data_IF_273967828390
#
_entry.id   IF_273967828390
#
_cell.length_a   1.000
_cell.length_b   1.000
_cell.length_c   1.000
_cell.angle_alpha   90.00
_cell.angle_beta   90.00
_cell.angle_gamma   90.00
#
_symmetry.space_group_name_H-M   'P 1'
#
loop_
_entity.id
_entity.type
_entity.pdbx_description
1 polymer ?
#
# COMPACT_ATOMS: atom_id res chain seq x y z
N UNK A 1 11.84 -10.34 -6.35
CA UNK A 1 11.06 -11.35 -6.44
C UNK A 1 9.19 -11.42 -5.98
N UNK A 2 8.41 -11.71 -6.85
CA UNK A 2 7.42 -11.73 -6.21
C UNK A 2 6.18 -12.88 -6.04
N UNK A 3 5.29 -12.42 -4.75
CA UNK A 3 4.81 -13.53 -4.13
C UNK A 3 3.67 -13.91 -4.40
N UNK A 4 2.58 -14.95 -4.64
CA UNK A 4 1.33 -15.13 -4.97
C UNK A 4 0.97 -15.80 -3.59
N UNK A 5 -0.68 -15.62 -3.46
CA UNK A 5 -0.75 -16.57 -2.29
C UNK A 5 -2.09 -16.01 -1.75
N UNK A 6 -3.07 -17.47 -1.53
CA UNK A 6 -4.26 -17.28 -1.27
C UNK A 6 -4.59 -17.55 -0.02
N UNK A 7 -5.22 -17.30 1.14
CA UNK A 7 -5.74 -17.28 1.95
C UNK A 7 -7.15 -16.74 2.62
N UNK A 8 -7.52 -17.62 3.71
CA UNK A 8 -9.06 -17.08 4.45
C UNK A 8 -8.58 -15.77 5.31
N UNK A 9 -9.65 -14.97 5.67
CA UNK A 9 -9.36 -14.23 6.78
C UNK A 9 -10.15 -14.55 8.06
N UNK A 10 -10.27 -14.29 9.07
CA UNK A 10 -11.01 -14.51 10.27
C UNK A 10 -12.54 -14.76 9.96
N UNK A 11 -13.01 -14.43 8.73
CA UNK A 11 -14.59 -14.16 8.55
C UNK A 11 -15.03 -15.22 7.93
N UNK A 12 -13.83 -16.10 7.62
CA UNK A 12 -13.79 -16.85 6.24
C UNK A 12 -14.45 -17.12 4.48
N UNK A 13 -13.58 -15.50 4.77
CA UNK A 13 -13.76 -14.97 3.23
C UNK A 13 -12.24 -15.30 2.64
N UNK A 14 -12.46 -15.86 0.79
CA UNK A 14 -10.93 -16.21 0.50
C UNK A 14 -10.58 -15.01 -0.02
N UNK A 15 -9.23 -15.06 -0.01
CA UNK A 15 -8.73 -13.61 -1.09
C UNK A 15 -7.67 -14.29 -1.90
N UNK A 16 -6.72 -13.47 -2.39
CA UNK A 16 -5.77 -13.52 -3.15
C UNK A 16 -4.62 -12.67 -2.93
N UNK A 17 -3.05 -12.13 -2.17
CA UNK A 17 -2.39 -11.38 -2.52
C UNK A 17 -1.55 -11.52 -3.61
N UNK A 18 -0.84 -10.47 -4.21
CA UNK A 18 0.24 -10.21 -4.64
C UNK A 18 1.08 -9.54 -3.95
N UNK A 19 2.09 -9.31 -3.89
CA UNK A 19 3.63 -8.92 -3.56
C UNK A 19 4.96 -8.95 -4.05
N UNK A 20 5.61 -8.07 -3.99
CA UNK A 20 7.00 -8.37 -4.55
C UNK A 20 8.25 -7.57 -3.51
N UNK A 21 9.34 -8.04 -3.15
CA UNK A 21 10.10 -7.44 -2.18
C UNK A 21 10.27 -5.78 -3.04
N UNK A 22 10.51 -5.64 -4.05
CA UNK A 22 9.91 -4.01 -4.37
C UNK A 22 9.59 -3.22 -4.31
N UNK A 23 8.58 -3.53 -3.90
CA UNK A 23 6.52 -2.56 -4.27
C UNK A 23 5.88 -3.39 -2.97
N UNK A 24 6.70 -4.00 -2.02
CA UNK A 24 5.77 -5.00 -0.75
C UNK A 24 4.49 -5.02 -2.07
N UNK A 25 3.38 -4.91 -0.72
CA UNK A 25 1.77 -5.68 -1.84
C UNK A 25 1.28 -4.66 -2.64
N UNK A 26 1.05 -5.57 -3.81
CA UNK A 26 0.61 -5.07 -5.01
C UNK A 26 -0.63 -4.66 -4.72
N UNK A 27 -1.46 -6.03 -4.54
CA UNK A 27 -2.57 -6.38 -4.67
C UNK A 27 -2.84 -6.95 -3.87
N UNK A 28 -4.78 -6.84 -3.23
CA UNK A 28 -4.87 -7.93 -2.02
C UNK A 28 -6.94 -7.72 -2.96
N UNK A 29 -7.18 -9.24 -3.22
CA UNK A 29 -8.10 -9.23 -3.66
C UNK A 29 -9.24 -10.41 -3.16
N UNK A 30 -10.37 -9.81 -2.73
CA UNK A 30 -11.79 -10.91 -2.09
C UNK A 30 -11.91 -12.00 -3.69
N UNK A 31 -11.96 -12.94 -3.27
CA UNK A 31 -12.52 -14.45 -4.35
C UNK A 31 -13.50 -14.26 -3.78
N UNK A 32 -14.58 -14.34 -4.98
CA UNK A 32 -16.07 -14.03 -5.03
C UNK A 32 -16.61 -15.20 -5.27
N UNK A 33 -15.86 -16.39 -6.42
CA UNK A 33 -16.40 -17.40 -6.53
C UNK A 33 -15.89 -18.35 -7.49
N UNK A 34 -15.62 -19.62 -7.36
CA UNK A 34 -14.50 -20.60 -7.72
C UNK A 34 -15.24 -21.43 -9.06
N UNK A 35 -14.96 -21.69 -10.01
CA UNK A 35 -15.26 -22.77 -11.04
C UNK A 35 -14.19 -23.53 -11.72
N UNK A 36 -14.23 -24.60 -11.59
CA UNK A 36 -13.14 -25.42 -12.87
C UNK A 36 -13.98 -25.22 -14.17
N UNK A 37 -12.79 -25.19 -15.28
CA UNK A 37 -12.47 -25.35 -16.58
C UNK A 37 -11.56 -26.04 -17.21
N UNK A 38 -12.12 -27.27 -17.88
CA UNK A 38 -11.27 -28.38 -17.76
C UNK A 38 -10.14 -28.71 -16.69
N UNK A 39 -8.82 -28.58 -16.99
CA UNK A 39 -7.58 -28.46 -16.32
C UNK A 39 -7.33 -27.39 -15.16
N UNK A 40 -8.39 -26.24 -15.76
CA UNK A 40 -7.69 -25.24 -14.57
C UNK A 40 -8.58 -24.86 -13.66
N UNK A 41 -8.49 -23.62 -12.79
CA UNK A 41 -9.74 -22.76 -11.81
C UNK A 41 -9.49 -21.81 -12.72
N UNK A 42 -11.10 -21.13 -12.63
CA UNK A 42 -11.00 -19.68 -12.13
C UNK A 42 -11.59 -19.28 -11.31
N UNK A 43 -11.17 -18.27 -10.85
CA UNK A 43 -11.19 -17.69 -10.13
C UNK A 43 -11.86 -15.64 -10.18
N UNK A 44 -12.93 -15.66 -9.85
CA UNK A 44 -13.86 -14.58 -9.39
C UNK A 44 -13.57 -13.50 -8.89
N UNK A 45 -11.94 -12.43 -8.52
CA UNK A 45 -12.15 -11.49 -7.93
C UNK A 45 -12.38 -9.87 -7.95
N UNK A 46 -12.35 -9.02 -6.64
CA UNK A 46 -12.94 -8.16 -6.46
C UNK A 46 -11.26 -7.27 -6.11
N UNK A 47 -10.48 -6.71 -6.30
CA UNK A 47 -9.57 -5.74 -6.15
C UNK A 47 -10.04 -5.13 -4.67
N UNK A 48 -9.25 -5.16 -4.05
CA UNK A 48 -9.66 -4.09 -2.83
C UNK A 48 -8.19 -3.20 -2.61
N UNK A 49 -7.46 -3.18 -3.60
CA UNK A 49 -5.90 -2.08 -3.25
C UNK A 49 -6.00 -1.24 -4.26
N UNK A 50 -5.79 -1.70 -5.44
CA UNK A 50 -5.12 -1.40 -6.34
C UNK A 50 -6.20 -0.48 -7.52
N UNK A 51 -7.24 -0.97 -7.52
CA UNK A 51 -8.41 -0.45 -8.21
C UNK A 51 -9.79 -0.80 -7.66
N UNK A 52 -9.71 -0.66 -6.35
CA UNK A 52 -11.02 -0.94 -5.70
C UNK A 52 -12.59 -1.14 -5.82
N UNK A 53 -12.89 -2.24 -5.55
CA UNK A 53 -14.29 -2.95 -6.16
C UNK A 53 -13.96 -3.00 -7.96
N UNK A 54 -13.09 -3.35 -8.63
CA UNK A 54 -13.24 -3.41 -9.35
C UNK A 54 -12.99 -5.18 -9.86
N UNK A 55 -13.62 -5.65 -10.46
CA UNK A 55 -13.87 -7.12 -10.93
C UNK A 55 -13.10 -8.03 -11.82
N UNK A 56 -12.46 -8.76 -11.29
CA UNK A 56 -11.50 -9.28 -12.62
C UNK A 56 -11.38 -10.77 -12.31
N UNK A 57 -11.12 -11.44 -13.58
CA UNK A 57 -11.33 -13.00 -13.80
C UNK A 57 -9.32 -13.18 -13.48
N UNK A 58 -8.82 -14.44 -12.80
CA UNK A 58 -7.74 -15.17 -12.62
C UNK A 58 -7.77 -16.63 -12.79
N UNK A 59 -6.92 -17.36 -13.56
CA UNK A 59 -7.16 -18.94 -14.20
C UNK A 59 -5.87 -19.19 -13.43
N UNK A 60 -6.06 -20.64 -12.44
CA UNK A 60 -4.80 -21.05 -12.00
C UNK A 60 -4.90 -22.52 -12.50
N UNK A 61 -3.60 -22.78 -12.96
CA UNK A 61 -3.51 -24.12 -13.86
C UNK A 61 -2.17 -24.77 -13.24
N UNK A 62 -2.37 -25.87 -12.44
CA UNK A 62 -1.61 -27.09 -11.65
C UNK A 62 -0.46 -27.54 -12.34
N UNK A 63 0.51 -26.81 -12.21
CA UNK A 63 1.66 -27.33 -13.50
C UNK A 63 2.63 -28.48 -13.80
N UNK A 64 2.22 -29.21 -12.27
CA UNK A 64 2.31 -30.65 -11.72
C UNK A 64 1.33 -31.10 -11.17
N UNK A 65 1.18 -32.61 -10.93
CA UNK A 65 0.83 -33.62 -10.50
C UNK A 65 0.24 -33.55 -9.13
N UNK A 66 1.94 -32.90 -7.98
CA UNK A 66 1.49 -32.79 -6.45
C UNK A 66 1.30 -31.52 -6.39
N UNK A 67 0.42 -30.98 -7.21
CA UNK A 67 0.29 -29.21 -6.83
C UNK A 67 1.38 -28.59 -5.80
N UNK A 68 2.27 -28.34 -6.47
CA UNK A 68 3.78 -28.14 -5.89
C UNK A 68 3.58 -26.80 -6.59
N UNK A 69 3.29 -26.40 -7.89
CA UNK A 69 3.86 -25.55 -9.00
C UNK A 69 2.31 -25.13 -9.86
N UNK A 70 1.93 -24.07 -9.81
CA UNK A 70 0.81 -23.53 -10.56
C UNK A 70 1.30 -22.57 -11.41
N UNK A 71 0.44 -22.18 -12.34
CA UNK A 71 0.55 -20.90 -13.09
C UNK A 71 -0.35 -19.84 -12.45
N UNK A 72 -0.66 -18.90 -12.74
CA UNK A 72 -1.54 -17.82 -12.20
C UNK A 72 -1.35 -16.79 -13.33
N UNK A 73 -2.55 -17.02 -13.83
CA UNK A 73 -3.04 -15.72 -15.00
C UNK A 73 -3.98 -14.78 -14.62
N UNK A 74 -4.19 -13.24 -14.93
CA UNK A 74 -5.36 -12.51 -14.36
C UNK A 74 -5.15 -11.44 -15.74
N UNK A 75 -6.33 -11.01 -15.95
CA UNK A 75 -6.41 -10.27 -16.77
C UNK A 75 -5.88 -8.75 -15.74
N UNK A 76 -5.75 -8.46 -14.44
CA UNK A 76 -5.64 -7.69 -13.90
C UNK A 76 -4.43 -7.40 -14.19
N UNK A 77 -3.62 -5.67 -14.53
CA UNK A 77 -1.91 -5.60 -15.25
C UNK A 77 -2.07 -6.83 -15.77
N UNK A 78 -2.10 -7.35 -16.71
CA UNK A 78 -1.73 -8.75 -17.16
C UNK A 78 -0.64 -9.96 -16.50
N UNK A 79 -0.54 -9.89 -15.54
CA UNK A 79 -0.31 -10.75 -14.65
C UNK A 79 -0.22 -12.01 -14.82
N UNK A 80 1.12 -12.57 -15.44
CA UNK A 80 1.12 -14.49 -15.83
C UNK A 80 2.13 -14.66 -15.19
N UNK A 81 2.59 -15.37 -14.53
CA UNK A 81 3.65 -16.14 -14.00
C UNK A 81 3.24 -18.04 -13.31
N UNK A 82 4.63 -18.55 -13.04
CA UNK A 82 4.50 -19.61 -12.41
C UNK A 82 4.88 -19.08 -11.45
N UNK A 83 4.81 -20.05 -10.24
CA UNK A 83 4.65 -20.21 -8.95
C UNK A 83 4.96 -21.32 -8.14
N UNK A 84 6.17 -21.76 -7.32
CA UNK A 84 5.99 -23.15 -6.87
C UNK A 84 5.78 -23.06 -5.21
N UNK A 85 5.10 -24.22 -4.71
CA UNK A 85 4.95 -23.95 -3.26
C UNK A 85 6.65 -24.44 -2.49
N UNK A 86 6.62 -24.02 -1.41
CA UNK A 86 7.77 -24.56 -0.81
C UNK A 86 8.09 -23.84 0.51
N UNK A 87 9.11 -23.99 1.27
CA UNK A 87 9.85 -23.56 2.56
C UNK A 87 10.31 -21.83 2.28
N UNK A 88 11.04 -22.07 1.37
CA UNK A 88 11.50 -21.11 0.54
C UNK A 88 10.77 -19.92 0.01
N UNK A 89 9.65 -20.05 -0.47
CA UNK A 89 8.59 -19.48 -0.38
C UNK A 89 7.80 -19.17 0.78
N UNK A 90 7.87 -19.77 1.69
CA UNK A 90 7.11 -19.46 3.19
C UNK A 90 7.71 -18.56 3.50
N UNK A 91 9.23 -19.02 3.96
CA UNK A 91 9.74 -18.21 4.75
C UNK A 91 10.39 -16.47 3.82
N UNK A 92 10.56 -16.78 2.74
CA UNK A 92 10.34 -15.03 2.13
C UNK A 92 9.18 -14.72 1.16
N UNK A 93 8.01 -15.40 2.18
CA UNK A 93 6.58 -14.62 2.08
C UNK A 93 6.62 -14.22 3.26
N UNK A 94 6.88 -14.88 3.94
CA UNK A 94 6.99 -14.46 5.56
C UNK A 94 7.75 -12.98 5.94
N UNK A 95 9.07 -12.36 5.11
CA UNK A 95 9.30 -11.55 5.27
C UNK A 95 8.58 -10.52 3.66
N UNK A 96 8.01 -10.87 2.61
CA UNK A 96 7.73 -10.31 1.68
C UNK A 96 6.18 -10.31 1.91
N UNK A 97 5.70 -10.88 2.86
CA UNK A 97 3.76 -10.59 2.94
C UNK A 97 3.89 -10.50 4.18
N UNK A 98 4.84 -9.94 5.46
CA UNK A 98 4.59 -9.71 6.28
C UNK A 98 3.68 -8.23 6.44
N UNK A 99 2.33 -8.13 5.60
CA UNK A 99 1.04 -7.13 5.87
C UNK A 99 0.65 -8.19 6.75
N UNK A 100 0.60 -7.75 7.80
CA UNK A 100 -0.43 -7.95 9.02
C UNK A 100 -1.58 -7.78 7.90
N UNK A 101 -2.42 -8.80 8.21
CA UNK A 101 -3.85 -9.10 7.89
C UNK A 101 -4.37 -8.60 9.15
N UNK A 102 -4.38 -8.14 9.78
CA UNK A 102 -5.13 -7.42 11.03
C UNK A 102 -5.85 -5.62 10.83
N UNK A 103 -6.82 -6.02 10.31
CA UNK A 103 -7.88 -4.41 11.03
C UNK A 103 -7.08 -3.62 11.93
N UNK A 104 -6.64 -2.64 11.88
CA UNK A 104 -5.87 -1.78 12.33
C UNK A 104 -5.04 -1.62 13.06
N UNK A 105 -3.78 -2.30 12.40
CA UNK A 105 -2.51 -2.39 13.04
C UNK A 105 -1.34 -2.24 12.64
N UNK A 106 -0.91 -2.15 11.26
CA UNK A 106 0.66 -1.49 10.41
C UNK A 106 0.93 -0.32 10.37
N UNK A 107 0.48 0.48 9.15
CA UNK A 107 0.39 1.81 9.28
C UNK A 107 -0.04 2.54 10.22
N UNK A 108 -1.28 2.25 10.85
CA UNK A 108 -1.83 2.86 11.92
C UNK A 108 -0.72 3.19 13.03
N UNK A 109 -0.39 2.24 13.44
CA UNK A 109 0.42 2.39 14.51
C UNK A 109 1.90 2.67 14.44
N UNK A 110 2.29 2.57 13.05
CA UNK A 110 3.32 3.09 12.74
C UNK A 110 3.42 4.56 12.17
N UNK A 111 2.19 5.30 11.87
CA UNK A 111 2.02 6.71 11.66
C UNK A 111 2.15 7.22 13.07
N UNK A 112 1.07 6.70 14.01
CA UNK A 112 1.49 6.94 15.29
C UNK A 112 2.46 7.17 16.20
N UNK A 113 3.68 6.12 15.56
CA UNK A 113 5.25 6.44 16.53
C UNK A 113 5.97 7.01 15.95
N UNK A 114 5.95 7.42 14.48
CA UNK A 114 6.94 7.77 13.54
C UNK A 114 6.52 9.31 13.06
N UNK A 115 5.70 10.22 12.83
CA UNK A 115 4.71 11.15 12.48
C UNK A 115 3.61 11.76 12.98
N UNK A 116 2.92 11.50 13.76
CA UNK A 116 2.49 12.20 14.74
C UNK A 116 2.35 13.59 15.38
N UNK A 117 1.36 14.11 14.84
CA UNK A 117 1.96 15.67 14.90
C UNK A 117 2.33 16.50 14.12
N UNK A 118 2.84 17.91 14.28
CA UNK A 118 3.18 18.93 13.06
C UNK A 118 4.60 19.00 12.76
N UNK A 119 5.28 18.46 11.98
CA UNK A 119 6.16 18.91 11.05
C UNK A 119 6.75 19.91 9.78
N UNK A 120 7.97 20.61 10.57
CA UNK A 120 8.24 21.88 9.28
C UNK A 120 9.09 21.29 8.14
N UNK A 121 9.24 21.79 7.19
CA UNK A 121 10.32 21.14 5.89
C UNK A 121 11.46 22.24 6.43
N UNK A 122 12.66 21.11 6.52
CA UNK A 122 13.98 21.36 6.57
C UNK A 122 14.59 22.78 5.49
N UNK A 123 15.43 23.79 5.81
CA UNK A 123 15.36 24.44 4.83
C UNK A 123 16.29 24.13 3.22
N UNK A 124 17.16 23.07 3.41
CA UNK A 124 17.91 22.87 2.46
C UNK A 124 16.83 21.43 1.61
N UNK A 125 15.99 21.00 1.75
CA UNK A 125 14.83 20.29 1.10
C UNK A 125 13.74 21.05 0.88
N UNK A 126 13.55 22.11 0.39
CA UNK A 126 12.40 22.56 0.37
C UNK A 126 12.21 23.02 -1.78
N UNK A 127 11.74 22.11 -2.05
CA UNK A 127 11.09 21.68 -3.47
C UNK A 127 10.46 23.01 -3.65
N UNK A 128 9.34 23.29 -3.24
CA UNK A 128 8.18 24.23 -3.68
C UNK A 128 8.59 25.73 -3.67
N UNK A 129 9.90 26.06 -4.53
CA UNK A 129 10.42 27.26 -4.87
C UNK A 129 10.87 28.14 -3.34
N UNK A 130 11.23 27.34 -2.56
CA UNK A 130 12.18 28.11 -1.59
C UNK A 130 11.12 27.95 -0.27
N UNK A 131 9.56 28.22 -0.57
CA UNK A 131 8.82 28.43 0.29
C UNK A 131 8.73 27.34 1.87
N UNK A 132 8.07 27.38 2.80
CA UNK A 132 8.07 26.90 3.89
C UNK A 132 6.72 25.94 4.19
N UNK A 133 7.20 24.82 3.73
CA UNK A 133 6.13 23.86 4.21
C UNK A 133 6.08 23.59 5.74
N UNK A 134 4.65 23.08 5.83
CA UNK A 134 4.42 22.15 7.26
C UNK A 134 3.87 20.98 6.83
N UNK A 135 4.33 19.58 7.62
CA UNK A 135 3.28 18.80 7.26
C UNK A 135 2.46 18.03 8.60
N UNK A 136 1.62 17.57 8.46
CA UNK A 136 0.75 17.54 9.80
C UNK A 136 0.32 16.05 9.78
N UNK A 137 0.34 14.92 10.49
CA UNK A 137 -0.68 13.35 10.75
C UNK A 137 -1.07 13.80 11.63
N UNK A 138 -2.69 14.03 11.43
CA UNK A 138 -3.20 13.63 12.41
C UNK A 138 -4.41 12.47 13.19
N UNK A 139 -4.26 11.69 14.06
CA UNK A 139 -5.23 10.44 13.72
C UNK A 139 -6.99 11.24 14.90
N UNK A 140 -7.95 10.76 14.14
CA UNK A 140 -9.31 12.11 14.05
C UNK A 140 -10.55 10.74 13.89
N UNK A 141 -11.49 10.87 14.65
CA UNK A 141 -12.60 10.09 14.57
C UNK A 141 -12.91 8.36 13.88
N UNK A 142 -11.12 7.85 14.03
CA UNK A 142 -11.62 6.64 13.60
C UNK A 142 -10.31 6.69 12.00
N UNK A 143 -9.74 7.37 11.50
CA UNK A 143 -9.65 8.15 10.41
C UNK A 143 -7.87 8.81 10.72
N UNK A 144 -6.79 8.50 10.05
CA UNK A 144 -5.50 9.38 9.79
C UNK A 144 -5.93 10.38 8.43
N UNK A 145 -5.46 11.58 9.00
CA UNK A 145 -5.25 12.63 7.93
C UNK A 145 -3.88 13.15 7.84
N UNK A 146 -3.98 13.88 6.65
CA UNK A 146 -2.58 14.16 6.80
C UNK A 146 -2.86 15.54 5.74
N UNK A 147 -2.94 16.61 6.34
CA UNK A 147 -2.52 18.29 5.74
C UNK A 147 -0.82 18.59 5.96
N UNK A 148 -0.91 19.07 4.35
CA UNK A 148 -0.04 20.06 3.75
C UNK A 148 0.02 21.61 3.49
N UNK A 149 0.46 22.22 5.08
CA UNK A 149 0.46 24.34 4.73
C UNK A 149 1.26 24.44 3.89
N UNK A 150 0.87 25.92 3.71
CA UNK A 150 2.30 26.42 2.93
C UNK A 150 2.22 28.15 3.77
N UNK A 151 3.29 28.57 4.06
CA UNK A 151 3.23 30.05 4.70
C UNK A 151 3.02 31.06 3.34
N UNK A 152 3.11 30.76 2.16
CA UNK A 152 2.95 31.36 1.23
C UNK A 152 1.28 31.47 0.83
N UNK A 153 0.87 30.25 0.64
CA UNK A 153 -0.26 29.67 0.45
C UNK A 153 -1.78 29.35 1.42
N UNK A 154 -1.12 28.87 1.98
CA UNK A 154 -2.04 28.39 3.06
C UNK A 154 -1.98 27.00 2.97
N UNK A 155 -2.85 26.23 3.49
CA UNK A 155 -3.68 24.71 2.97
C UNK A 155 -3.13 24.53 1.82
N UNK A 156 -2.04 23.90 1.25
CA UNK A 156 -1.92 23.03 0.03
C UNK A 156 -3.04 21.90 -0.39
N UNK A 157 -3.17 21.05 0.75
CA UNK A 157 -3.93 20.02 0.36
C UNK A 157 -4.38 19.66 2.00
N UNK A 158 -5.40 19.11 2.12
CA UNK A 158 -6.07 17.97 3.58
C UNK A 158 -6.49 16.58 2.93
N UNK A 159 -6.27 15.76 3.44
CA UNK A 159 -6.39 14.13 2.85
C UNK A 159 -6.57 13.33 3.67
N UNK A 160 -7.87 12.60 3.67
CA UNK A 160 -7.50 11.28 4.42
C UNK A 160 -6.55 9.95 4.39
N UNK A 161 -5.74 9.33 4.94
CA UNK A 161 -5.32 8.30 4.55
C UNK A 161 -6.07 7.15 4.43
N UNK A 162 -6.93 6.45 3.40
CA UNK A 162 -7.49 5.27 3.28
C UNK A 162 -6.87 3.83 3.17
N UNK A 163 -5.74 3.91 2.79
CA UNK A 163 -4.63 2.65 3.09
C UNK A 163 -2.86 3.33 3.08
N UNK A 164 -2.83 2.04 3.68
CA UNK A 164 -0.75 2.04 4.18
C UNK A 164 -0.22 0.64 3.58
N UNK A 165 1.37 0.82 3.28
CA UNK A 165 1.88 -0.67 3.27
C UNK A 165 3.24 0.15 4.05
N UNK A 166 3.49 -0.35 5.34
CA UNK A 166 5.05 -0.56 5.92
C UNK A 166 6.27 -1.32 5.20
N UNK A 167 7.17 -0.64 5.16
CA UNK A 167 8.72 -1.22 4.76
C UNK A 167 8.53 -3.02 5.27
N UNK A 168 9.41 -3.65 4.80
CA UNK A 168 9.76 -5.03 5.95
C UNK A 168 10.90 -4.38 6.91
N UNK A 169 11.73 -3.45 7.08
CA UNK A 169 12.54 -2.56 7.65
C UNK A 169 11.76 -1.69 8.96
N UNK A 170 10.59 -1.50 8.43
CA UNK A 170 10.07 -0.66 9.36
C UNK A 170 10.48 0.72 9.33
N UNK A 171 11.20 1.17 7.83
CA UNK A 171 12.01 2.66 7.88
C UNK A 171 10.86 3.85 6.93
N UNK A 172 9.92 2.80 6.09
CA UNK A 172 9.41 3.15 5.17
C UNK A 172 8.03 3.07 5.55
N UNK A 173 6.80 3.76 4.77
CA UNK A 173 5.27 3.76 4.46
C UNK A 173 5.43 4.42 3.24
N UNK A 174 4.51 3.68 2.12
CA UNK A 174 3.63 3.92 1.59
C UNK A 174 2.19 4.26 1.60
N UNK A 175 1.56 5.25 1.65
CA UNK A 175 0.34 5.25 1.89
C UNK A 175 -1.24 5.86 0.76
N UNK A 176 -1.98 5.52 0.57
CA UNK A 176 -3.03 6.17 -0.23
C UNK A 176 -3.99 6.72 0.39
N UNK A 177 -3.82 8.08 -0.08
CA UNK A 177 -4.12 9.67 0.42
C UNK A 177 -5.84 9.95 -0.65
N UNK A 178 -6.81 10.09 -0.26
CA UNK A 178 -7.86 10.85 -0.63
C UNK A 178 -7.80 12.21 -0.26
N UNK A 179 -8.39 12.90 -1.73
CA UNK A 179 -8.23 14.46 -0.95
C UNK A 179 -9.49 14.88 -1.06
N UNK A 180 -9.33 15.56 0.38
CA UNK A 180 -10.88 16.45 1.08
C UNK A 180 -11.25 17.61 0.72
N UNK A 181 -10.25 18.11 -0.28
CA UNK A 181 -10.49 19.78 -0.87
C UNK A 181 -10.97 20.11 -2.56
N UNK A 182 -11.25 20.81 -2.64
CA UNK A 182 -11.91 20.63 -4.13
C UNK A 182 -10.73 21.93 -4.47
N UNK A 183 -10.41 22.13 -5.69
CA UNK A 183 -11.23 21.39 -6.91
C UNK A 183 -11.27 19.64 -7.27
N UNK A 184 -9.71 19.51 -5.82
CA UNK A 184 -9.36 17.93 -7.03
C UNK A 184 -10.11 16.38 -5.60
N UNK A 185 -11.20 17.13 -5.04
CA UNK A 185 -12.23 16.20 -4.26
C UNK A 185 -12.62 14.73 -4.72
N UNK A 186 -11.75 13.87 -3.44
CA UNK A 186 -12.12 12.50 -4.19
C UNK A 186 -10.62 12.32 -4.59
N UNK A 187 -9.89 12.70 -5.04
CA UNK A 187 -8.67 12.16 -6.01
C UNK A 187 -7.96 11.62 -5.37
N UNK A 188 -7.80 10.52 -5.77
CA UNK A 188 -6.62 9.57 -4.99
C UNK A 188 -4.94 9.90 -5.47
N UNK A 189 -4.03 9.82 -4.71
CA UNK A 189 -2.66 10.28 -5.03
C UNK A 189 -2.06 9.08 -3.70
N UNK A 190 -0.35 9.22 -4.01
CA UNK A 190 0.36 8.10 -2.67
C UNK A 190 1.21 9.14 -2.00
N UNK A 191 1.58 9.11 -0.81
CA UNK A 191 2.08 9.68 0.03
C UNK A 191 3.62 8.35 0.18
N UNK A 192 4.88 9.07 0.40
CA UNK A 192 5.73 8.20 0.67
C UNK A 192 6.54 8.95 1.64
N UNK A 193 6.61 8.16 2.74
CA UNK A 193 7.17 8.51 4.23
C UNK A 193 8.61 7.80 4.34
N UNK A 194 9.60 8.10 4.03
CA UNK A 194 10.91 7.49 4.36
C UNK A 194 11.32 8.07 6.36
N UNK A 195 11.72 7.34 7.14
CA UNK A 195 12.26 7.48 8.48
C UNK A 195 13.61 7.01 9.25
N UNK A 196 14.22 6.43 7.58
CA UNK A 196 15.80 5.85 7.88
C UNK A 196 16.58 6.99 7.46
N UNK A 197 16.11 8.43 7.98
CA UNK A 197 17.12 9.54 8.31
C UNK A 197 17.59 9.99 9.62
N UNK A 198 18.58 10.54 9.72
CA UNK A 198 18.68 10.78 11.09
C UNK A 198 17.99 11.72 12.26
N UNK A 199 18.22 11.58 13.42
CA UNK A 199 17.37 12.25 14.20
C UNK A 199 15.76 12.89 14.08
N UNK A 200 14.90 11.65 13.91
CA UNK A 200 13.86 11.73 13.91
C UNK A 200 13.19 12.56 13.01
N UNK A 201 13.45 13.21 12.13
CA UNK A 201 13.61 13.32 10.99
C UNK A 201 12.46 12.80 10.06
N UNK A 202 11.54 12.90 8.98
CA UNK A 202 10.95 11.98 7.46
C UNK A 202 11.55 13.11 6.40
N UNK A 203 11.91 11.82 5.57
CA UNK A 203 11.13 12.42 4.26
C UNK A 203 10.04 12.19 3.43
N UNK A 204 9.16 12.83 2.98
CA UNK A 204 8.00 12.81 2.70
C UNK A 204 7.54 13.30 1.15
N UNK A 205 7.55 12.38 -0.10
CA UNK A 205 7.28 12.60 -1.16
C UNK A 205 6.03 12.20 -1.55
N UNK A 206 5.18 12.77 -2.14
CA UNK A 206 3.77 12.61 -3.08
C UNK A 206 4.07 13.06 -4.44
N UNK A 207 2.89 12.50 -5.16
CA UNK A 207 2.86 12.86 -6.33
C UNK A 207 1.66 13.71 -6.80
N UNK A 208 0.94 14.09 -5.55
CA UNK A 208 0.08 15.18 -5.49
C UNK A 208 0.93 16.30 -5.82
N UNK A 209 1.07 17.27 -6.66
CA UNK A 209 1.59 18.52 -6.84
C UNK A 209 3.48 18.65 -6.81
N UNK A 210 3.55 16.99 -7.02
CA UNK A 210 5.41 17.18 -6.80
C UNK A 210 6.08 17.35 -5.91
N UNK A 211 5.75 17.20 -4.26
CA UNK A 211 6.00 17.77 -2.87
C UNK A 211 6.99 16.23 -2.78
N UNK A 212 8.28 17.02 -2.29
CA UNK A 212 9.28 15.87 -2.13
C UNK A 212 10.60 16.92 -0.96
N UNK A 213 10.16 16.25 0.29
CA UNK A 213 10.55 17.45 1.32
C UNK A 213 11.33 16.74 2.48
N UNK A 214 12.02 17.57 3.41
CA UNK A 214 12.69 16.41 4.79
C UNK A 214 11.79 17.34 5.69
N UNK A 215 10.88 16.38 6.48
CA UNK A 215 10.41 17.60 7.53
C UNK A 215 10.70 17.14 9.14
N UNK A 216 10.82 17.80 9.71
CA UNK A 216 11.27 17.99 11.20
C UNK A 216 10.18 18.38 12.23
N UNK A 217 9.89 17.74 13.13
CA UNK A 217 9.38 18.16 14.51
C UNK A 217 9.88 18.79 15.45
#
# INVERSE_FOLDING_TARGET
>A
MTYSQFYLDSDNNWYWSFSSDKRGQIENARATSVKRDGADYVVQLISEKYESGTSYEAKIHWNNSDHTNYNFNTSFKSINGDYTFGNDALSSYSSANDVSTSTSGNYYDWLKENVDGEAMEIPETRTNGGDVTGSHFEYYAGDWFWDLDSSKRGTVISAQIISGTVSHDGTFVTLTAQNMGYPDYNDEFTITINTAISNGDYNLKTNFQSVNGTYQF
#
